data_IF_334786234832
#
_entry.id   IF_334786234832
#
_cell.length_a   1.000
_cell.length_b   1.000
_cell.length_c   1.000
_cell.angle_alpha   90.00
_cell.angle_beta   90.00
_cell.angle_gamma   90.00
#
_symmetry.space_group_name_H-M   'P 1'
#
loop_
_entity.id
_entity.type
_entity.pdbx_description
1 polymer ?
#
# COMPACT_ATOMS: atom_id res chain seq x y z
N UNK A 1 -24.41 -23.44 -10.20
CA UNK A 1 -22.93 -23.00 -10.55
C UNK A 1 -22.91 -21.84 -9.56
N UNK A 2 -21.32 -22.14 -9.12
CA UNK A 2 -20.96 -21.51 -7.88
C UNK A 2 -19.97 -20.28 -8.55
N UNK A 3 -20.39 -19.15 -8.72
CA UNK A 3 -18.88 -18.39 -9.55
C UNK A 3 -18.11 -17.96 -8.31
N UNK A 4 -16.89 -18.63 -7.90
CA UNK A 4 -15.72 -18.14 -7.06
C UNK A 4 -15.39 -17.16 -7.78
N UNK A 5 -15.71 -16.15 -6.74
CA UNK A 5 -14.83 -14.72 -7.62
C UNK A 5 -13.85 -15.00 -6.97
N UNK A 6 -12.99 -14.76 -8.17
CA UNK A 6 -11.51 -14.38 -7.87
C UNK A 6 -11.25 -13.13 -7.11
N UNK A 7 -10.67 -13.88 -5.87
CA UNK A 7 -10.32 -12.85 -4.51
C UNK A 7 -9.13 -11.29 -5.57
N UNK A 8 -9.08 -10.13 -5.02
CA UNK A 8 -7.89 -9.69 -5.55
C UNK A 8 -6.75 -10.19 -5.18
N UNK A 9 -6.09 -10.90 -4.35
CA UNK A 9 -4.94 -11.70 -4.11
C UNK A 9 -4.97 -12.53 -5.51
N UNK A 10 -5.84 -12.87 -5.78
CA UNK A 10 -5.26 -14.40 -7.30
C UNK A 10 -5.59 -14.01 -8.50
N UNK A 11 -5.60 -12.40 -8.28
CA UNK A 11 -5.32 -11.56 -9.40
C UNK A 11 -3.82 -11.48 -9.97
N UNK A 12 -2.72 -11.52 -8.84
CA UNK A 12 -1.46 -11.37 -8.50
C UNK A 12 -0.57 -12.21 -8.92
N UNK A 13 0.33 -11.98 -9.75
CA UNK A 13 0.87 -13.32 -10.70
C UNK A 13 2.36 -13.62 -9.67
N UNK A 14 2.48 -12.60 -8.40
CA UNK A 14 3.88 -12.82 -7.79
C UNK A 14 3.04 -13.59 -6.52
N UNK A 15 4.30 -14.70 -6.00
CA UNK A 15 3.96 -15.23 -4.49
C UNK A 15 3.78 -14.09 -3.52
N UNK A 16 3.43 -14.67 -1.77
CA UNK A 16 3.28 -13.73 -0.94
C UNK A 16 5.18 -13.29 -0.88
N UNK A 17 5.80 -13.98 -0.73
CA UNK A 17 6.88 -13.68 -0.67
C UNK A 17 7.74 -12.47 -1.64
N UNK A 18 7.65 -12.64 -3.06
CA UNK A 18 7.60 -11.39 -3.85
C UNK A 18 7.12 -10.26 -3.59
N UNK A 19 5.59 -10.28 -2.84
CA UNK A 19 4.71 -8.97 -2.61
C UNK A 19 5.84 -8.37 -1.63
N UNK A 20 5.69 -8.96 -0.70
CA UNK A 20 6.45 -8.72 0.98
C UNK A 20 8.15 -8.22 0.30
N UNK A 21 8.97 -8.81 -0.46
CA UNK A 21 10.65 -8.03 -0.84
C UNK A 21 10.04 -7.12 -1.52
N UNK A 22 9.01 -6.60 -2.41
CA UNK A 22 8.90 -5.58 -3.23
C UNK A 22 8.12 -4.34 -2.03
N UNK A 23 7.46 -4.81 -0.93
CA UNK A 23 7.24 -3.73 -0.01
C UNK A 23 8.53 -3.27 1.11
N UNK A 24 9.55 -4.53 1.07
CA UNK A 24 10.95 -4.13 1.82
C UNK A 24 12.06 -3.10 1.00
N UNK A 25 11.89 -3.29 -0.34
CA UNK A 25 12.54 -3.04 -1.35
C UNK A 25 12.52 -1.15 -1.04
N UNK A 26 10.95 -0.90 -0.92
CA UNK A 26 10.58 -0.03 -1.15
C UNK A 26 10.56 0.59 0.89
N UNK A 27 11.42 0.13 1.25
CA UNK A 27 11.14 0.44 2.66
C UNK A 27 10.10 0.37 3.53
N UNK A 28 9.15 -0.95 3.39
CA UNK A 28 8.10 -0.89 4.18
C UNK A 28 8.25 -2.25 4.45
N UNK A 29 8.69 -2.37 6.07
CA UNK A 29 8.85 -3.51 6.36
C UNK A 29 7.23 -4.14 6.83
N UNK A 30 6.89 -5.55 6.01
CA UNK A 30 5.83 -5.57 5.83
C UNK A 30 5.71 -7.38 6.08
N UNK A 31 4.87 -8.23 6.48
CA UNK A 31 4.40 -9.59 6.11
C UNK A 31 3.08 -10.07 5.63
N UNK A 32 3.20 -10.85 4.87
CA UNK A 32 1.72 -10.85 3.91
C UNK A 32 0.30 -10.97 4.85
N UNK A 33 0.30 -10.73 5.96
CA UNK A 33 -0.76 -10.87 7.03
C UNK A 33 -1.47 -9.25 7.34
N UNK A 34 -0.24 -7.77 7.41
CA UNK A 34 -0.52 -7.05 7.19
C UNK A 34 -1.19 -6.05 6.13
N UNK A 35 -0.91 -7.54 4.80
CA UNK A 35 -1.49 -6.66 3.18
C UNK A 35 -2.42 -7.10 2.98
N UNK A 36 -3.33 -6.10 2.66
CA UNK A 36 -4.46 -5.85 1.89
C UNK A 36 -4.70 -5.91 0.49
N UNK A 37 -5.29 -6.71 -0.19
CA UNK A 37 -5.29 -6.47 -1.54
C UNK A 37 -6.97 -5.96 -2.13
N UNK A 38 -6.75 -5.06 -2.76
CA UNK A 38 -7.88 -4.86 -3.52
C UNK A 38 -7.92 -4.39 -5.29
N UNK A 39 -8.90 -4.69 -5.87
CA UNK A 39 -8.85 -4.51 -7.64
C UNK A 39 -9.37 -2.50 -7.59
N UNK A 40 -9.89 -1.97 -7.09
CA UNK A 40 -9.96 -0.90 -7.15
C UNK A 40 -8.91 -0.11 -7.54
N UNK A 41 -8.99 1.15 -8.42
CA UNK A 41 -7.93 2.00 -9.35
C UNK A 41 -7.16 3.00 -7.88
N UNK A 42 -5.75 3.54 -8.44
CA UNK A 42 -5.78 3.95 -7.26
C UNK A 42 -5.81 5.13 -7.10
N UNK A 43 -6.54 6.04 -8.06
CA UNK A 43 -7.61 7.00 -8.32
C UNK A 43 -8.65 6.97 -7.25
N UNK A 44 -9.59 5.72 -7.36
CA UNK A 44 -10.83 5.74 -6.36
C UNK A 44 -10.26 5.37 -5.87
N UNK A 45 -9.33 4.58 -5.07
CA UNK A 45 -9.09 4.35 -3.89
C UNK A 45 -8.75 5.61 -2.94
N UNK A 46 -8.08 6.53 -3.38
CA UNK A 46 -7.82 7.75 -2.81
C UNK A 46 -8.82 8.98 -2.59
N UNK A 47 -9.81 8.85 -3.90
CA UNK A 47 -11.03 9.60 -3.86
C UNK A 47 -12.05 9.31 -2.58
N UNK A 48 -12.03 7.66 -2.65
CA UNK A 48 -13.21 7.16 -1.72
C UNK A 48 -12.50 7.49 -0.35
N UNK A 49 -11.40 7.26 -0.05
CA UNK A 49 -10.61 7.53 1.54
C UNK A 49 -10.53 9.16 1.74
N UNK A 50 -10.18 10.14 0.77
CA UNK A 50 -10.71 11.35 1.29
C UNK A 50 -12.36 12.10 2.06
N UNK A 51 -12.94 11.05 1.52
CA UNK A 51 -14.43 11.15 2.26
C UNK A 51 -14.85 10.32 3.23
N UNK A 52 -13.88 8.94 3.19
CA UNK A 52 -14.44 8.28 4.56
C UNK A 52 -13.37 8.15 5.79
N UNK A 53 -11.96 9.01 5.58
CA UNK A 53 -10.99 8.77 6.56
C UNK A 53 -11.00 10.00 7.50
N UNK A 54 -10.76 9.59 8.51
CA UNK A 54 -10.70 10.86 9.58
C UNK A 54 -9.74 12.03 9.00
N UNK A 55 -8.61 11.31 8.71
CA UNK A 55 -7.80 12.31 8.29
C UNK A 55 -7.26 11.30 6.94
N UNK A 56 -7.03 11.78 5.66
CA UNK A 56 -6.94 10.95 4.82
C UNK A 56 -5.49 11.33 4.28
N UNK A 57 -4.46 12.18 5.24
CA UNK A 57 -2.91 12.02 5.13
C UNK A 57 -2.62 12.84 3.81
N UNK A 58 -1.48 13.26 3.53
CA UNK A 58 -0.95 13.84 2.48
C UNK A 58 -0.34 12.58 0.83
N UNK A 59 -0.80 12.79 -0.25
CA UNK A 59 -0.34 12.30 -1.24
C UNK A 59 0.91 12.24 -2.10
N UNK A 60 1.24 11.52 -1.79
CA UNK A 60 2.94 11.24 -2.81
C UNK A 60 2.47 9.92 -4.14
N UNK A 61 2.48 10.56 -5.01
CA UNK A 61 2.33 9.19 -6.41
C UNK A 61 3.79 9.37 -6.89
N UNK A 62 4.19 8.14 -7.27
CA UNK A 62 5.40 7.74 -7.96
C UNK A 62 4.35 6.44 -9.32
N UNK A 63 4.96 7.57 -10.29
CA UNK A 63 4.13 7.29 -11.43
C UNK A 63 4.89 5.80 -12.41
N UNK A 64 6.07 5.96 -11.88
CA UNK A 64 6.77 5.20 -12.61
C UNK A 64 6.76 3.37 -11.88
N UNK A 65 6.38 3.49 -11.18
CA UNK A 65 6.26 2.38 -9.86
C UNK A 65 4.65 1.79 -9.97
N UNK A 66 3.66 2.71 -10.31
CA UNK A 66 2.85 2.47 -9.87
C UNK A 66 2.45 2.70 -8.01
N UNK A 67 3.33 3.35 -7.44
CA UNK A 67 3.43 3.50 -6.37
C UNK A 67 2.35 4.77 -5.37
N UNK A 68 1.37 5.02 -4.95
CA UNK A 68 1.15 5.46 -4.01
C UNK A 68 1.00 5.25 -2.61
N UNK A 69 1.43 7.20 -1.80
CA UNK A 69 1.61 6.49 -0.70
C UNK A 69 0.90 7.99 -0.27
N UNK A 70 -0.17 7.80 1.01
CA UNK A 70 -0.44 8.77 1.79
C UNK A 70 0.14 8.75 3.34
N UNK A 71 0.89 9.97 3.42
CA UNK A 71 1.40 10.13 4.64
C UNK A 71 0.74 10.48 5.65
N UNK A 72 1.28 9.89 6.77
CA UNK A 72 0.31 10.70 8.40
C UNK A 72 -1.07 10.05 8.02
N UNK A 73 -1.60 9.48 7.09
CA UNK A 73 -3.04 8.93 6.93
C UNK A 73 -3.69 8.67 8.25
N UNK A 74 -5.18 8.65 8.80
CA UNK A 74 -5.66 7.95 9.92
C UNK A 74 -7.24 7.65 9.43
N UNK A 75 -7.11 6.76 8.97
CA UNK A 75 -8.96 6.31 8.43
C UNK A 75 -9.57 6.55 9.71
N UNK A 76 -9.30 6.20 11.01
CA UNK A 76 -10.07 6.09 12.61
C UNK A 76 -9.77 7.31 13.23
N UNK A 77 -10.66 7.80 13.89
CA UNK A 77 -10.05 9.07 14.94
C UNK A 77 -9.61 8.52 16.42
N UNK A 78 -9.91 7.24 16.57
CA UNK A 78 -9.12 6.69 18.04
C UNK A 78 -7.80 5.55 17.32
N UNK A 79 -7.73 5.44 15.94
CA UNK A 79 -5.83 5.40 15.49
C UNK A 79 -4.91 6.01 15.68
N UNK A 80 -4.28 5.49 16.01
CA UNK A 80 -2.68 6.54 15.61
C UNK A 80 -2.85 6.45 13.65
N UNK A 81 -2.01 7.60 13.29
CA UNK A 81 -1.72 8.03 12.23
C UNK A 81 -0.77 7.35 11.65
N UNK A 82 -0.41 6.82 10.44
CA UNK A 82 0.37 6.21 9.78
C UNK A 82 0.21 5.97 8.09
N UNK A 83 1.66 5.97 7.49
CA UNK A 83 2.13 5.99 6.10
C UNK A 83 1.33 5.09 5.11
N UNK A 84 0.56 4.66 4.40
CA UNK A 84 -0.17 4.30 3.85
C UNK A 84 0.40 3.84 2.59
N UNK A 85 1.14 2.78 1.96
CA UNK A 85 1.33 2.43 0.58
C UNK A 85 0.32 1.56 -0.23
N UNK A 86 0.68 2.02 -1.27
CA UNK A 86 -0.43 1.54 -2.58
C UNK A 86 0.35 1.16 -3.37
N UNK A 87 0.55 -0.51 -4.01
CA UNK A 87 1.21 -0.66 -4.76
C UNK A 87 0.69 -1.40 -5.90
N UNK A 88 0.54 -1.07 -7.14
CA UNK A 88 0.05 -1.62 -8.65
C UNK A 88 0.83 -2.92 -8.62
N UNK A 89 0.16 -4.24 -8.55
CA UNK A 89 0.91 -5.15 -8.91
C UNK A 89 0.45 -6.19 -10.22
N UNK A 90 -0.69 -5.55 -11.45
CA UNK A 90 -0.66 -5.71 -12.46
C UNK A 90 -2.38 -5.74 -12.22
N UNK A 91 -3.42 -6.31 -12.13
CA UNK A 91 -4.68 -6.15 -12.43
C UNK A 91 -4.84 -6.31 -10.74
N UNK A 92 -4.44 -5.95 -10.06
CA UNK A 92 -4.60 -5.82 -8.54
C UNK A 92 -3.68 -4.86 -7.87
N UNK A 93 -4.11 -4.47 -6.32
CA UNK A 93 -3.10 -3.34 -5.68
C UNK A 93 -3.00 -4.28 -4.25
N UNK A 94 -1.74 -4.21 -4.05
CA UNK A 94 -1.86 -4.40 -2.16
C UNK A 94 -1.52 -3.30 -1.77
N UNK A 95 -1.50 -3.09 -0.45
CA UNK A 95 -2.28 -1.85 0.59
C UNK A 95 -1.56 -2.35 1.87
N UNK A 96 -0.46 -1.65 2.32
CA UNK A 96 0.10 -2.19 3.80
C UNK A 96 0.07 -0.37 4.52
N UNK A 97 -0.42 -0.58 5.94
CA UNK A 97 -0.43 0.45 7.17
C UNK A 97 0.94 0.44 7.77
N UNK A 98 1.70 1.51 7.50
CA UNK A 98 3.39 1.36 8.54
C UNK A 98 3.10 2.59 9.39
N UNK A 99 3.44 2.84 10.74
CA UNK A 99 2.99 3.13 11.35
C UNK A 99 4.83 4.13 11.90
N UNK A 100 4.70 5.96 11.55
CA UNK A 100 5.73 6.03 11.74
C UNK A 100 6.60 5.72 13.14
N UNK A 101 7.73 5.34 12.84
CA UNK A 101 8.74 5.20 13.61
C UNK A 101 8.93 3.46 13.83
N UNK A 102 7.93 3.42 13.94
CA UNK A 102 7.96 1.20 13.96
C UNK A 102 9.02 0.53 13.12
N UNK A 103 8.75 0.73 11.42
CA UNK A 103 9.09 -0.41 11.16
C UNK A 103 9.96 0.33 9.64
N UNK A 104 11.12 1.11 10.05
CA UNK A 104 12.07 1.49 9.19
C UNK A 104 13.36 0.68 9.74
N UNK A 105 13.46 -0.16 8.50
CA UNK A 105 14.91 -0.66 7.95
C UNK A 105 15.72 0.39 7.53
N UNK A 106 16.89 0.70 8.42
CA UNK A 106 18.00 1.98 7.98
C UNK A 106 18.74 1.42 6.64
N UNK A 107 18.38 0.23 6.31
CA UNK A 107 19.63 -0.37 5.07
C UNK A 107 18.53 -0.23 3.79
N UNK A 108 17.01 0.31 3.47
CA UNK A 108 16.26 0.01 2.50
C UNK A 108 15.61 2.07 2.74
N UNK A 109 16.29 2.92 1.69
CA UNK A 109 15.66 4.18 1.32
C UNK A 109 14.14 4.27 1.16
N UNK A 110 13.83 5.35 1.69
CA UNK A 110 11.90 5.41 1.93
C UNK A 110 11.73 5.89 0.76
N UNK A 111 11.36 4.89 -0.04
CA UNK A 111 10.72 5.35 -1.74
C UNK A 111 11.88 5.46 -2.62
N UNK A 112 12.49 4.16 -3.21
CA UNK A 112 13.78 4.15 -3.28
C UNK A 112 14.03 4.52 -4.60
N UNK A 113 15.03 5.66 -4.34
CA UNK A 113 15.40 7.09 -5.00
C UNK A 113 14.51 8.23 -5.14
N UNK A 114 14.98 9.61 -4.28
CA UNK A 114 16.07 10.59 -5.22
C UNK A 114 17.20 9.68 -5.60
N UNK A 115 17.41 9.69 -6.77
CA UNK A 115 18.39 8.38 -7.62
C UNK A 115 17.56 8.11 -9.25
N UNK A 116 17.96 9.74 -9.60
CA UNK A 116 17.39 9.81 -10.92
C UNK A 116 16.86 10.89 -10.91
#
# INVERSE_FOLDING_TARGET
MVTITATPRSRIKMSDNEIVEHFNRLGFVSDIGSIVFTTEAVEDFWIARQKLWHHPGEVERYEEHGLLILKNAQPRPNQPSRDIAVVSLGFARAVVGVLPGSDIDPLYPRYAVKMG
#
